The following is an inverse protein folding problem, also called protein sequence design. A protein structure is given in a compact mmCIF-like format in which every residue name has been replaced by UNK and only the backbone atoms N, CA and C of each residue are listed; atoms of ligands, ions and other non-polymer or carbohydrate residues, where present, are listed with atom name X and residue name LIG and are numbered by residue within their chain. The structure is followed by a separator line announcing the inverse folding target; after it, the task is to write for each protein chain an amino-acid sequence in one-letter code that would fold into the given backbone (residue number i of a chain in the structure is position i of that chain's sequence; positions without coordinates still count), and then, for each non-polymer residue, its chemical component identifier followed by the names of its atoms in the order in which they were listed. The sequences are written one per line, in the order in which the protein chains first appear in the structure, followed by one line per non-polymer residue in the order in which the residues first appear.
data_IF_665227041972
#
_entry.id   IF_665227041972
#
_cell.length_a   1.000
_cell.length_b   1.000
_cell.length_c   1.000
_cell.angle_alpha   90.00
_cell.angle_beta   90.00
_cell.angle_gamma   90.00
#
_symmetry.space_group_name_H-M   'P 1'
#
loop_
_entity.id
_entity.type
_entity.pdbx_description
1 polymer ?
#
# COMPACT_ATOMS: atom_id res chain seq x y z
N UNK A 1 2.97 9.28 31.72
CA UNK A 1 2.20 8.49 33.33
C UNK A 1 1.11 8.95 33.80
N UNK A 2 1.60 10.38 34.25
CA UNK A 2 0.27 11.18 34.73
C UNK A 2 -0.86 11.67 33.48
N UNK A 3 -0.29 12.26 32.71
CA UNK A 3 -1.56 12.34 31.80
C UNK A 3 -2.09 11.10 31.44
N UNK A 4 -2.40 9.71 31.64
CA UNK A 4 -3.21 9.04 31.32
C UNK A 4 -4.34 8.64 32.60
N UNK A 5 -3.66 9.36 33.53
CA UNK A 5 -4.96 9.48 34.62
C UNK A 5 -5.63 10.60 34.62
N UNK A 6 -5.82 11.94 34.01
CA UNK A 6 -6.57 12.71 33.62
C UNK A 6 -7.95 12.46 32.59
N UNK A 7 -7.94 11.40 32.33
CA UNK A 7 -9.52 10.76 31.60
C UNK A 7 -10.25 10.70 32.39
N UNK A 8 -11.14 11.80 32.48
CA UNK A 8 -12.57 11.62 33.16
C UNK A 8 -13.18 10.26 32.74
N UNK A 9 -12.80 9.26 32.99
CA UNK A 9 -14.22 7.81 32.37
C UNK A 9 -15.49 8.69 33.19
N UNK A 10 -16.85 9.03 32.41
CA UNK A 10 -18.23 9.70 32.91
C UNK A 10 -18.53 8.39 33.63
N UNK A 11 -18.40 8.57 34.70
CA UNK A 11 -18.76 7.18 35.59
C UNK A 11 -17.92 7.01 36.45
N UNK A 12 -16.60 7.54 37.04
CA UNK A 12 -16.00 6.76 37.90
C UNK A 12 -15.93 7.91 39.00
N UNK A 13 -16.29 7.52 40.16
CA UNK A 13 -16.24 8.74 41.45
C UNK A 13 -14.28 8.89 41.41
N UNK A 14 -14.93 10.79 41.48
CA UNK A 14 -13.33 11.55 41.47
C UNK A 14 -12.42 10.96 42.48
N UNK A 15 -12.76 10.34 43.35
CA UNK A 15 -12.02 9.79 44.33
C UNK A 15 -11.75 8.13 44.90
N UNK A 16 -10.85 7.45 45.05
CA UNK A 16 -11.40 6.03 45.54
C UNK A 16 -11.44 6.18 47.08
N UNK A 17 -12.67 5.59 47.59
CA UNK A 17 -12.76 5.36 49.22
C UNK A 17 -11.93 4.97 49.83
N UNK A 18 -11.21 5.80 51.10
CA UNK A 18 -10.25 5.97 52.26
C UNK A 18 -10.87 4.22 52.85
N UNK A 19 -9.64 3.60 52.50
CA UNK A 19 -9.35 2.47 52.30
C UNK A 19 -7.95 2.12 54.06
N UNK A 20 -8.65 1.47 54.81
CA UNK A 20 -7.47 1.05 55.94
C UNK A 20 -6.73 -0.43 55.45
N UNK A 21 -5.48 -0.43 55.55
CA UNK A 21 -4.45 -1.73 55.59
C UNK A 21 -5.21 -2.72 55.93
N UNK A 22 -6.26 -3.01 56.18
CA UNK A 22 -6.93 -4.16 57.49
C UNK A 22 -8.07 -4.47 56.70
N UNK A 23 -8.38 -3.23 56.29
CA UNK A 23 -10.07 -3.51 55.48
C UNK A 23 -10.59 -4.13 54.96
N UNK A 24 -11.27 -5.38 55.13
CA UNK A 24 -12.12 -6.34 53.91
C UNK A 24 -12.71 -5.71 52.92
N UNK A 25 -12.41 -6.01 52.22
CA UNK A 25 -13.13 -5.58 50.76
C UNK A 25 -14.12 -6.85 49.77
N UNK A 26 -15.22 -7.14 50.08
CA UNK A 26 -15.96 -8.27 49.34
C UNK A 26 -16.03 -7.68 47.85
N UNK A 27 -15.53 -8.45 46.48
CA UNK A 27 -15.81 -8.23 45.28
C UNK A 27 -17.60 -8.26 45.29
N UNK A 28 -18.01 -7.62 44.45
CA UNK A 28 -19.17 -7.62 44.18
C UNK A 28 -19.78 -8.22 42.22
N UNK A 29 -18.77 -8.20 42.05
CA UNK A 29 -18.51 -8.95 40.47
C UNK A 29 -17.14 -9.10 39.95
N UNK A 30 -17.25 -10.17 39.36
CA UNK A 30 -15.83 -10.32 38.33
C UNK A 30 -15.60 -10.31 37.00
N UNK A 31 -15.75 -9.31 36.06
CA UNK A 31 -15.34 -9.55 34.89
C UNK A 31 -14.40 -10.11 34.50
N UNK A 32 -14.85 -11.39 33.30
CA UNK A 32 -13.63 -11.49 32.52
C UNK A 32 -13.78 -10.88 31.33
N UNK A 33 -12.75 -9.99 30.45
CA UNK A 33 -12.67 -8.93 29.52
C UNK A 33 -11.58 -9.71 28.72
N UNK A 34 -11.59 -10.06 27.35
CA UNK A 34 -10.82 -10.63 26.82
C UNK A 34 -10.23 -9.15 25.88
N UNK A 35 -9.16 -9.24 25.36
CA UNK A 35 -8.49 -8.01 25.29
C UNK A 35 -7.51 -7.90 24.42
N UNK A 36 -7.16 -7.75 23.06
CA UNK A 36 -6.48 -7.75 21.71
C UNK A 36 -5.71 -6.97 21.45
N UNK A 37 -4.15 -6.97 21.35
CA UNK A 37 -3.13 -5.69 20.82
C UNK A 37 -3.70 -5.29 19.79
N UNK A 38 -3.91 -4.09 19.40
CA UNK A 38 -3.76 -3.62 18.05
C UNK A 38 -2.26 -3.13 17.11
N UNK A 39 -2.38 -3.52 16.04
CA UNK A 39 -1.33 -3.99 15.15
C UNK A 39 -0.70 -2.55 15.88
N UNK A 40 0.77 -1.12 14.83
CA UNK A 40 1.23 -0.19 15.04
C UNK A 40 -0.39 0.25 13.88
N UNK A 41 -0.23 1.70 14.18
CA UNK A 41 -0.76 2.59 13.44
C UNK A 41 0.12 2.95 11.90
N UNK A 42 -0.85 2.46 10.82
CA UNK A 42 0.03 3.16 9.52
C UNK A 42 0.50 4.67 9.38
N UNK A 43 1.38 4.99 8.79
CA UNK A 43 2.40 6.60 8.85
C UNK A 43 0.80 7.73 8.18
N UNK A 44 0.94 8.81 8.68
CA UNK A 44 0.30 9.50 8.09
C UNK A 44 1.75 10.20 7.34
N UNK A 45 1.49 11.45 6.53
CA UNK A 45 2.77 12.10 6.40
C UNK A 45 3.54 12.87 7.29
N UNK A 46 2.52 13.54 8.81
CA UNK A 46 2.84 14.66 9.31
C UNK A 46 3.74 13.72 10.02
N UNK A 47 3.20 11.96 10.12
CA UNK A 47 4.32 11.07 11.10
C UNK A 47 5.39 10.08 10.30
N UNK A 48 5.45 10.33 9.30
CA UNK A 48 6.12 10.11 8.44
C UNK A 48 7.54 11.03 8.56
N UNK A 49 6.85 12.52 8.18
CA UNK A 49 7.96 13.29 8.99
C UNK A 49 9.13 12.98 9.66
N UNK A 50 8.26 12.96 10.91
CA UNK A 50 8.69 13.14 12.30
C UNK A 50 9.59 11.84 12.53
N UNK A 51 9.43 10.90 11.55
CA UNK A 51 9.99 9.23 11.54
C UNK A 51 11.97 9.64 10.87
N UNK A 52 11.77 10.47 9.62
CA UNK A 52 12.58 10.85 8.96
C UNK A 52 13.51 11.79 9.62
N UNK A 53 12.86 12.83 10.45
CA UNK A 53 13.96 13.76 11.30
C UNK A 53 14.52 12.60 12.07
N UNK A 54 13.76 11.99 13.25
CA UNK A 54 14.31 11.17 14.25
C UNK A 54 15.64 10.33 13.79
N UNK A 55 15.55 9.80 12.64
CA UNK A 55 16.23 8.70 11.73
C UNK A 55 17.48 9.81 11.07
N UNK A 56 17.26 10.99 11.05
CA UNK A 56 18.55 11.42 10.48
C UNK A 56 18.39 11.66 8.70
N UNK A 57 17.05 11.09 8.40
CA UNK A 57 16.63 10.87 6.52
C UNK A 57 16.08 11.83 5.95
N UNK A 58 16.96 12.83 5.14
CA UNK A 58 16.20 14.25 4.89
C UNK A 58 16.61 15.02 5.76
N UNK A 59 16.21 16.70 4.78
CA UNK A 59 16.46 17.85 5.83
C UNK A 59 14.56 18.76 5.92
N UNK A 60 14.97 19.60 6.73
CA UNK A 60 13.42 20.22 6.33
C UNK A 60 13.08 20.44 5.00
N UNK A 61 13.98 20.72 4.42
CA UNK A 61 14.18 21.65 3.04
C UNK A 61 13.28 20.25 2.06
N UNK A 62 13.98 19.17 2.48
CA UNK A 62 13.56 17.94 1.31
C UNK A 62 12.28 16.92 2.11
N UNK A 63 11.89 16.83 2.82
CA UNK A 63 11.02 16.41 3.52
C UNK A 63 9.13 15.74 2.43
N UNK A 64 8.94 17.37 2.14
CA UNK A 64 7.66 17.46 1.51
C UNK A 64 7.97 16.78 0.05
N UNK A 65 9.25 17.28 -0.69
CA UNK A 65 9.62 16.63 -2.25
C UNK A 65 9.96 14.59 -2.04
N UNK A 66 10.38 14.43 -0.86
CA UNK A 66 10.27 13.02 -0.76
C UNK A 66 9.09 12.07 -0.45
N UNK A 67 8.11 12.81 0.01
CA UNK A 67 7.19 12.09 0.44
C UNK A 67 5.75 12.69 -1.09
N UNK A 68 5.94 13.28 -1.76
CA UNK A 68 5.81 13.73 -3.09
C UNK A 68 5.93 12.49 -3.97
N UNK A 69 7.45 12.60 -4.13
CA UNK A 69 8.30 11.79 -4.74
C UNK A 69 7.40 9.97 -4.73
N UNK A 70 7.34 9.74 -3.72
CA UNK A 70 6.82 8.53 -2.87
C UNK A 70 5.39 8.67 -3.84
N UNK A 71 4.54 9.61 -3.68
CA UNK A 71 3.36 9.26 -4.37
C UNK A 71 3.47 9.43 -5.69
N UNK A 72 4.10 9.83 -6.27
CA UNK A 72 4.60 10.63 -8.01
C UNK A 72 4.70 9.15 -8.66
N UNK A 73 5.27 8.18 -7.35
CA UNK A 73 5.92 6.89 -8.36
C UNK A 73 5.55 5.72 -7.88
N UNK A 74 4.00 6.13 -7.14
CA UNK A 74 2.95 5.67 -7.02
C UNK A 74 3.55 4.32 -6.03
N UNK A 75 4.51 4.67 -5.22
CA UNK A 75 4.53 3.63 -4.51
C UNK A 75 4.34 3.48 -3.18
N UNK A 76 3.46 4.52 -2.44
CA UNK A 76 2.18 4.82 -1.64
C UNK A 76 0.95 5.22 -2.27
N UNK A 77 0.06 5.14 -1.80
CA UNK A 77 -1.21 5.68 -1.75
C UNK A 77 -1.72 6.59 -0.83
N UNK A 78 -2.17 7.28 -0.85
CA UNK A 78 -3.06 8.17 0.25
C UNK A 78 -4.14 7.73 0.82
N UNK A 79 -4.97 7.14 1.77
CA UNK A 79 -5.81 6.39 1.63
C UNK A 79 -6.34 7.22 3.57
N UNK A 80 -7.63 7.53 3.69
CA UNK A 80 -7.87 8.34 5.07
C UNK A 80 -6.99 8.55 5.75
N UNK A 81 -6.18 9.91 5.22
CA UNK A 81 -4.49 10.43 5.89
C UNK A 81 -3.69 9.48 6.38
N UNK A 82 -3.65 8.69 5.92
CA UNK A 82 -2.64 7.38 6.33
C UNK A 82 -2.12 7.16 4.84
N UNK A 83 -0.49 6.57 4.97
CA UNK A 83 0.12 6.33 3.33
C UNK A 83 -0.08 5.13 3.57
N UNK A 84 -0.27 4.26 2.42
CA UNK A 84 -0.38 2.85 2.47
C UNK A 84 0.61 2.16 1.22
N UNK A 85 1.56 1.54 1.24
CA UNK A 85 2.43 0.63 0.24
C UNK A 85 1.67 0.10 -0.78
N UNK A 86 1.91 0.56 -1.89
CA UNK A 86 1.38 -0.31 -3.19
C UNK A 86 2.45 -1.55 -3.44
N UNK A 87 1.88 -2.28 -3.79
CA UNK A 87 2.94 -3.50 -4.58
C UNK A 87 4.26 -3.34 -5.41
N UNK A 88 4.10 -1.75 -6.19
CA UNK A 88 4.90 -1.35 -6.99
C UNK A 88 6.30 -1.21 -5.79
N UNK A 89 5.48 -0.47 -4.69
CA UNK A 89 6.59 0.55 -3.34
C UNK A 89 7.14 -0.77 -2.90
N UNK A 90 6.54 -2.69 -3.04
CA UNK A 90 6.92 -3.37 -1.58
C UNK A 90 8.44 -3.94 -2.55
N UNK A 91 8.08 -4.35 -3.82
CA UNK A 91 8.67 -4.72 -4.69
C UNK A 91 9.91 -3.80 -5.27
N UNK A 92 10.08 -2.50 -5.47
CA UNK A 92 11.13 -1.87 -5.50
C UNK A 92 12.01 -1.47 -3.89
N UNK A 93 11.22 -2.10 -2.65
CA UNK A 93 11.86 -1.95 -1.58
C UNK A 93 12.32 -3.02 -1.31
N UNK A 94 12.23 -4.52 -1.49
CA UNK A 94 12.42 -5.19 -1.69
C UNK A 94 14.18 -5.68 -2.68
N UNK A 95 13.44 -4.85 -4.22
CA UNK A 95 14.64 -5.40 -5.00
C UNK A 95 16.02 -4.81 -3.94
N UNK A 96 15.43 -3.28 -3.74
CA UNK A 96 16.69 -2.31 -3.47
C UNK A 96 17.52 -2.64 -1.86
N UNK A 97 16.68 -3.49 -1.09
CA UNK A 97 17.15 -3.79 0.01
C UNK A 97 17.75 -4.94 -0.49
N UNK A 98 17.59 -6.10 -1.16
CA UNK A 98 18.11 -7.43 -1.58
C UNK A 98 19.52 -7.13 -2.35
N UNK A 99 19.76 -5.88 -3.22
CA UNK A 99 20.81 -5.74 -4.26
C UNK A 99 21.96 -4.73 -3.54
N UNK A 100 20.91 -3.65 -3.23
CA UNK A 100 21.42 -2.44 -2.83
C UNK A 100 21.75 -2.16 -1.63
N UNK A 101 21.25 -2.91 -0.69
CA UNK A 101 21.04 -2.75 0.91
C UNK A 101 22.15 -1.76 0.90
N UNK A 102 23.58 -2.07 0.68
CA UNK A 102 24.92 -0.96 1.16
C UNK A 102 24.37 0.41 0.57
N UNK A 103 23.68 1.14 -0.05
CA UNK A 103 23.32 1.85 -0.29
C UNK A 103 21.74 2.55 -0.05
N UNK A 104 20.87 1.41 -0.31
CA UNK A 104 19.62 1.93 0.06
C UNK A 104 19.23 1.78 2.18
N UNK A 105 20.13 1.51 3.02
CA UNK A 105 19.61 1.51 4.37
C UNK A 105 19.42 2.90 4.98
N UNK A 106 18.66 2.82 6.09
CA UNK A 106 18.50 4.14 6.84
C UNK A 106 19.75 4.71 6.97
N UNK A 107 20.39 4.01 7.63
CA UNK A 107 21.94 4.34 8.25
C UNK A 107 22.78 5.32 7.34
N UNK A 108 23.13 4.42 6.03
CA UNK A 108 23.71 5.01 4.69
C UNK A 108 23.18 5.83 4.55
N UNK A 109 22.06 6.44 4.37
CA UNK A 109 21.28 8.07 4.15
C UNK A 109 21.29 9.04 5.11
N UNK A 110 21.45 8.48 6.42
CA UNK A 110 21.50 9.63 7.30
C UNK A 110 22.93 9.67 7.53
N UNK A 111 23.81 8.86 7.18
CA UNK A 111 25.74 9.11 7.56
C UNK A 111 26.04 10.04 5.82
N UNK A 112 25.38 9.83 5.23
CA UNK A 112 25.31 10.54 3.51
C UNK A 112 24.91 12.60 4.14
N UNK A 113 24.01 12.48 4.53
CA UNK A 113 23.37 13.35 4.51
C UNK A 113 24.07 14.49 5.91
N UNK A 114 24.64 14.00 6.43
CA UNK A 114 25.79 14.43 7.76
C UNK A 114 26.98 14.70 6.80
N UNK A 115 27.49 13.75 6.03
CA UNK A 115 28.62 13.95 5.31
C UNK A 115 28.38 15.55 4.05
N UNK A 116 27.29 15.16 3.80
CA UNK A 116 26.98 17.02 3.26
C UNK A 116 26.64 17.73 3.82
N UNK A 117 26.32 18.08 5.17
CA UNK A 117 26.58 18.99 6.07
C UNK A 117 27.63 19.35 6.22
N UNK A 118 28.92 18.19 6.57
CA UNK A 118 30.13 18.34 6.47
C UNK A 118 30.94 19.17 5.70
N UNK A 119 30.64 18.87 4.48
CA UNK A 119 30.92 19.56 3.17
C UNK A 119 30.41 20.99 2.75
N UNK A 120 29.27 21.27 3.68
CA UNK A 120 29.17 22.74 3.84
C UNK A 120 29.53 23.42 5.06
N UNK A 121 29.96 22.86 5.90
CA UNK A 121 30.84 23.36 6.84
C UNK A 121 32.16 23.73 6.26
N UNK A 122 32.97 23.11 5.35
CA UNK A 122 34.20 23.29 4.94
C UNK A 122 35.17 21.95 6.08
N UNK A 123 34.55 21.13 6.60
CA UNK A 123 35.51 20.25 7.33
C UNK A 123 35.76 18.85 6.43
N UNK A 124 34.74 18.58 5.47
CA UNK A 124 35.21 17.66 4.45
C UNK A 124 35.49 18.10 2.90
N UNK A 125 36.56 16.96 2.34
CA UNK A 125 36.53 17.33 0.84
C UNK A 125 35.46 17.01 -0.31
N UNK A 126 34.61 17.54 -0.53
CA UNK A 126 33.70 17.07 -1.66
C UNK A 126 34.33 15.80 -2.58
N UNK A 127 35.62 16.18 -3.08
CA UNK A 127 36.07 15.23 -4.32
C UNK A 127 36.04 13.68 -3.46
N UNK A 128 36.64 13.76 -2.23
CA UNK A 128 36.82 12.44 -1.15
C UNK A 128 35.75 11.90 -0.99
N UNK A 129 34.52 12.56 -0.46
CA UNK A 129 33.82 11.72 -0.26
C UNK A 129 32.68 11.40 -1.61
N UNK A 130 32.90 12.02 -3.02
CA UNK A 130 32.79 11.44 -4.01
C UNK A 130 32.99 10.34 -5.05
N UNK A 131 34.32 10.13 -4.19
CA UNK A 131 35.03 9.37 -4.98
C UNK A 131 35.02 7.93 -3.70
N UNK A 132 34.73 8.01 -2.93
CA UNK A 132 34.52 7.06 -1.82
C UNK A 132 33.15 6.21 -2.07
N UNK A 133 31.84 7.72 -2.54
CA UNK A 133 30.72 7.37 -2.90
C UNK A 133 30.87 6.06 -4.33
N UNK A 134 31.36 6.64 -5.45
CA UNK A 134 31.46 5.87 -6.58
C UNK A 134 32.65 5.16 -6.52
N UNK A 135 33.67 5.06 -6.12
CA UNK A 135 34.35 3.30 -5.62
C UNK A 135 34.39 2.35 -4.72
N UNK A 136 33.60 3.19 -3.90
CA UNK A 136 33.84 2.51 -2.36
C UNK A 136 34.73 2.84 -1.57
N UNK A 137 34.86 2.11 -0.26
CA UNK A 137 35.64 2.05 0.68
C UNK A 137 35.80 0.68 1.55
N UNK A 138 36.18 0.61 2.93
CA UNK A 138 36.11 -0.57 3.21
C UNK A 138 34.58 -1.48 4.10
N UNK A 139 34.24 0.01 4.09
CA UNK A 139 32.65 -0.43 4.55
C UNK A 139 31.79 -0.83 3.89
N UNK A 140 31.93 -0.41 2.62
CA UNK A 140 30.85 -0.68 1.33
C UNK A 140 30.86 -0.87 0.14
N UNK A 141 30.72 -1.27 -0.94
CA UNK A 141 30.85 -1.30 -2.48
C UNK A 141 30.55 -0.41 -2.57
N UNK A 142 31.17 0.70 -3.83
CA UNK A 142 30.69 2.13 -4.51
C UNK A 142 29.75 1.74 -5.12
N UNK A 143 29.22 2.98 -6.01
CA UNK A 143 28.04 2.48 -7.14
C UNK A 143 28.94 2.15 -8.27
N UNK A 144 30.28 2.19 -8.47
CA UNK A 144 31.01 1.51 -9.87
C UNK A 144 30.47 0.13 -9.69
N UNK A 145 30.80 -0.62 -8.70
CA UNK A 145 30.72 -2.09 -8.58
C UNK A 145 29.07 -2.72 -8.72
N UNK A 146 28.31 -1.72 -7.87
CA UNK A 146 27.07 -2.29 -7.56
C UNK A 146 26.07 -2.10 -9.23
N UNK A 147 27.01 -1.50 -10.16
CA UNK A 147 26.19 -1.18 -11.88
C UNK A 147 26.56 -2.44 -12.37
N UNK A 148 27.31 -3.20 -11.88
CA UNK A 148 27.68 -4.52 -12.31
C UNK A 148 26.82 -5.73 -12.27
N UNK A 149 26.36 -5.54 -11.29
CA UNK A 149 25.54 -6.93 -10.39
C UNK A 149 24.49 -7.20 -11.31
N UNK A 150 24.21 -8.47 -11.87
CA UNK A 150 23.16 -9.15 -12.73
C UNK A 150 21.99 -8.89 -11.94
N UNK A 151 20.77 -8.39 -11.82
CA UNK A 151 19.34 -8.74 -11.06
C UNK A 151 18.64 -9.21 -11.54
N UNK A 152 17.97 -10.41 -11.14
CA UNK A 152 16.71 -11.39 -11.75
C UNK A 152 15.98 -10.32 -11.45
N UNK A 153 15.18 -10.10 -13.02
CA UNK A 153 13.40 -8.72 -12.50
C UNK A 153 12.68 -9.93 -12.46
N UNK A 154 12.49 -11.12 -12.75
CA UNK A 154 11.22 -11.91 -12.62
C UNK A 154 10.84 -12.20 -11.11
N UNK A 155 12.81 -12.56 -10.17
CA UNK A 155 12.40 -11.95 -8.99
C UNK A 155 12.40 -10.56 -8.44
N UNK A 156 13.03 -9.87 -8.76
CA UNK A 156 12.83 -8.29 -8.23
C UNK A 156 10.82 -8.04 -8.12
N UNK A 157 10.42 -8.44 -9.65
CA UNK A 157 9.11 -8.48 -9.93
C UNK A 157 7.84 -9.48 -9.03
N UNK A 158 8.51 -10.29 -7.97
CA UNK A 158 7.51 -11.02 -7.35
C UNK A 158 7.56 -10.24 -5.60
N UNK A 159 6.14 -9.88 -5.32
CA UNK A 159 6.34 -9.89 -4.17
C UNK A 159 5.79 -10.88 -3.03
N UNK A 160 6.64 -11.36 -2.41
CA UNK A 160 6.26 -12.54 -1.11
C UNK A 160 5.19 -12.02 0.30
N UNK A 161 3.70 -12.50 -0.03
CA UNK A 161 2.87 -11.67 0.92
C UNK A 161 2.66 -13.28 2.01
N UNK A 162 2.91 -14.14 1.76
CA UNK A 162 2.51 -15.05 3.19
C UNK A 162 3.15 -16.37 2.50
N UNK A 163 3.63 -17.31 2.91
CA UNK A 163 4.06 -18.78 2.73
C UNK A 163 3.16 -19.24 1.50
N UNK A 164 3.55 -19.90 0.62
CA UNK A 164 2.88 -20.12 -0.88
C UNK A 164 2.47 -19.25 -1.31
N UNK A 165 2.19 -17.90 -1.16
CA UNK A 165 1.23 -17.03 -2.02
C UNK A 165 2.52 -15.97 -2.37
N UNK A 166 2.85 -15.82 -3.69
CA UNK A 166 3.62 -14.84 -4.49
C UNK A 166 3.10 -13.73 -5.12
N UNK A 167 2.82 -12.60 -5.13
CA UNK A 167 2.06 -11.57 -6.06
C UNK A 167 3.33 -11.30 -6.79
N UNK A 168 3.22 -11.08 -8.18
CA UNK A 168 3.89 -10.76 -9.59
C UNK A 168 3.27 -9.41 -9.73
N UNK A 169 4.46 -8.70 -10.56
CA UNK A 169 4.31 -7.40 -11.20
C UNK A 169 4.59 -7.45 -12.29
N UNK A 170 3.44 -7.15 -12.99
CA UNK A 170 3.22 -7.38 -14.17
C UNK A 170 2.83 -5.89 -15.11
N UNK A 171 2.77 -6.13 -16.79
CA UNK A 171 3.16 -4.80 -17.49
C UNK A 171 1.64 -4.07 -17.11
N UNK A 172 0.62 -5.25 -16.45
CA UNK A 172 -0.92 -4.21 -16.36
C UNK A 172 -1.34 -4.71 -15.16
N UNK A 173 -0.53 -4.42 -14.15
CA UNK A 173 -0.53 -4.75 -13.11
C UNK A 173 -0.09 -5.72 -12.04
N UNK A 174 -0.55 -5.63 -10.54
CA UNK A 174 -0.06 -7.15 -9.54
C UNK A 174 -1.00 -8.09 -10.03
N UNK A 175 -0.95 -9.67 -10.17
CA UNK A 175 -1.43 -10.38 -10.18
C UNK A 175 -0.88 -11.94 -9.20
N UNK A 176 -1.04 -12.74 -9.12
CA UNK A 176 -1.44 -14.23 -8.07
C UNK A 176 -1.20 -15.28 -9.92
N UNK A 177 -0.10 -15.83 -9.55
CA UNK A 177 -0.19 -17.15 -10.73
C UNK A 177 -0.40 -18.33 -9.68
N UNK A 178 -1.40 -18.95 -9.90
CA UNK A 178 -2.09 -20.29 -9.45
C UNK A 178 -2.24 -21.31 -10.28
N UNK A 179 -1.54 -22.60 -10.62
CA UNK A 179 -2.10 -23.59 -11.30
C UNK A 179 -2.14 -22.99 -12.66
N UNK A 180 -1.16 -22.21 -12.74
CA UNK A 180 -1.07 -21.65 -14.92
C UNK A 180 -2.03 -20.36 -14.76
N UNK A 181 -2.67 -20.39 -13.93
CA UNK A 181 -3.62 -19.29 -14.36
C UNK A 181 -3.32 -17.87 -13.59
N UNK A 182 -3.99 -16.87 -14.26
CA UNK A 182 -3.27 -15.49 -13.61
C UNK A 182 -4.49 -14.68 -12.63
N UNK A 183 -4.26 -14.63 -11.37
CA UNK A 183 -5.91 -13.68 -11.30
C UNK A 183 -4.90 -12.53 -10.77
N UNK A 184 -5.99 -11.75 -11.79
CA UNK A 184 -5.63 -10.42 -11.49
C UNK A 184 -5.70 -9.32 -9.95
N UNK A 185 -4.81 -8.54 -9.38
CA UNK A 185 -5.12 -8.12 -7.96
C UNK A 185 -6.19 -6.36 -8.69
N UNK A 186 -6.89 -6.28 -7.81
CA UNK A 186 -7.57 -5.35 -8.26
C UNK A 186 -6.72 -4.11 -7.66
N UNK A 187 -6.66 -2.23 -7.80
CA UNK A 187 -5.88 -1.42 -7.56
C UNK A 187 -6.41 -0.72 -6.23
N UNK A 188 -7.81 -1.39 -5.85
CA UNK A 188 -8.00 -0.73 -4.62
C UNK A 188 -8.03 -1.69 -3.44
N UNK A 189 -7.44 -2.86 -3.60
CA UNK A 189 -6.66 -4.22 -2.88
C UNK A 189 -5.60 -3.75 -2.21
N UNK A 190 -5.27 -3.37 -1.34
CA UNK A 190 -3.72 -3.09 -0.71
C UNK A 190 -2.99 -4.14 -0.27
N UNK A 191 -1.92 -4.39 0.13
CA UNK A 191 -0.80 -5.76 0.68
C UNK A 191 -1.37 -6.08 1.88
N UNK A 192 -1.74 -5.76 2.75
CA UNK A 192 -2.06 -5.57 3.80
C UNK A 192 -3.34 -6.18 4.18
N UNK A 193 -4.18 -6.19 3.04
CA UNK A 193 -5.90 -6.70 3.28
C UNK A 193 -5.71 -8.21 2.65
N UNK A 194 -4.73 -8.08 1.28
CA UNK A 194 -4.26 -10.10 0.69
C UNK A 194 -4.34 -10.92 2.27
N UNK A 195 -5.23 -11.57 2.05
CA UNK A 195 -4.82 -12.84 2.49
C UNK A 195 -5.54 -14.36 1.58
N UNK A 196 -5.39 -15.43 1.88
CA UNK A 196 -5.37 -16.48 1.00
C UNK A 196 -6.87 -16.37 0.45
N UNK A 197 -7.62 -16.31 1.52
CA UNK A 197 -9.59 -16.47 1.54
C UNK A 197 -10.17 -15.34 0.36
N UNK A 198 -9.42 -14.44 0.37
CA UNK A 198 -9.74 -12.82 -0.53
C UNK A 198 -9.57 -13.19 -1.93
N UNK A 199 -8.39 -13.73 -1.84
CA UNK A 199 -7.40 -13.95 -3.51
C UNK A 199 -8.32 -15.17 -3.76
N UNK A 200 -8.91 -16.75 -3.69
CA UNK A 200 -10.05 -17.46 -3.35
C UNK A 200 -11.03 -16.57 -3.66
N UNK A 201 -11.64 -16.32 -3.53
CA UNK A 201 -12.55 -15.02 -3.19
C UNK A 201 -12.61 -14.44 -4.93
N UNK A 202 -11.73 -13.67 -5.20
CA UNK A 202 -11.58 -12.90 -6.67
C UNK A 202 -11.27 -14.24 -7.54
N UNK A 203 -10.15 -15.33 -7.64
CA UNK A 203 -10.39 -16.55 -8.33
C UNK A 203 -11.14 -16.57 -8.86
N UNK A 204 -12.61 -16.84 -8.01
CA UNK A 204 -13.56 -17.60 -8.17
C UNK A 204 -14.25 -16.65 -8.68
N UNK A 205 -14.43 -15.37 -8.75
CA UNK A 205 -15.33 -14.34 -9.12
C UNK A 205 -14.73 -14.05 -10.48
N UNK A 206 -13.30 -14.64 -10.67
CA UNK A 206 -12.58 -13.97 -12.39
C UNK A 206 -12.94 -15.01 -12.94
N UNK A 207 -13.04 -16.46 -12.37
CA UNK A 207 -13.38 -17.37 -13.39
C UNK A 207 -14.85 -17.83 -13.85
N UNK A 208 -15.92 -17.30 -12.87
CA UNK A 208 -17.34 -17.47 -12.88
C UNK A 208 -17.83 -16.16 -13.57
N UNK A 209 -18.36 -16.63 -15.13
CA UNK A 209 -19.17 -16.26 -15.97
C UNK A 209 -20.16 -15.29 -15.06
N UNK A 210 -20.59 -14.47 -14.32
CA UNK A 210 -21.23 -13.74 -13.30
C UNK A 210 -22.34 -13.13 -14.21
N UNK A 211 -22.75 -13.89 -15.17
CA UNK A 211 -24.60 -13.89 -16.26
C UNK A 211 -24.90 -12.59 -15.48
N UNK A 212 -25.15 -11.45 -15.59
CA UNK A 212 -26.13 -10.11 -14.59
C UNK A 212 -27.58 -10.35 -15.57
N UNK A 213 -27.35 -10.68 -17.26
CA UNK A 213 -28.43 -10.33 -17.83
C UNK A 213 -28.41 -10.88 -19.17
N UNK A 214 -29.72 -10.36 -20.09
CA UNK A 214 -29.30 -10.25 -21.56
C UNK A 214 -29.67 -9.01 -21.91
N UNK A 215 -28.23 -8.73 -22.86
CA UNK A 215 -28.53 -7.53 -23.74
C UNK A 215 -29.56 -7.00 -24.54
N UNK A 216 -29.86 -6.17 -25.08
CA UNK A 216 -30.83 -6.16 -26.35
C UNK A 216 -31.04 -7.02 -27.52
N UNK A 217 -29.97 -7.14 -27.64
CA UNK A 217 -29.18 -7.66 -28.86
C UNK A 217 -29.33 -9.20 -28.63
N UNK A 218 -29.38 -9.42 -27.61
CA UNK A 218 -29.49 -11.29 -27.52
C UNK A 218 -28.45 -12.16 -26.95
N UNK A 219 -27.38 -11.16 -26.51
CA UNK A 219 -26.22 -11.68 -25.84
C UNK A 219 -26.44 -11.44 -24.40
N UNK A 220 -25.49 -12.21 -23.98
CA UNK A 220 -25.01 -12.30 -22.01
C UNK A 220 -24.40 -11.25 -21.54
N UNK A 221 -24.59 -10.45 -20.90
CA UNK A 221 -23.67 -9.28 -19.86
C UNK A 221 -23.51 -10.25 -19.16
N UNK A 222 -21.87 -10.16 -19.40
CA UNK A 222 -21.16 -10.86 -18.00
C UNK A 222 -20.59 -9.57 -17.10
N UNK A 223 -20.54 -9.85 -16.07
CA UNK A 223 -19.32 -8.95 -14.99
C UNK A 223 -18.46 -9.82 -14.82
N UNK A 224 -17.17 -9.02 -14.83
CA UNK A 224 -15.68 -9.72 -15.45
C UNK A 224 -14.79 -8.46 -13.99
N UNK A 225 -13.91 -8.69 -13.50
CA UNK A 225 -13.26 -8.38 -12.37
C UNK A 225 -12.13 -8.30 -13.13
N UNK A 226 -11.10 -6.55 -13.45
CA UNK A 226 -10.12 -6.21 -14.30
C UNK A 226 -8.97 -5.70 -13.49
N UNK A 227 -8.17 -5.14 -13.95
CA UNK A 227 -7.24 -4.19 -13.28
C UNK A 227 -7.77 -2.89 -13.02
N UNK A 228 -8.65 -2.05 -13.47
CA UNK A 228 -9.46 -1.19 -12.88
C UNK A 228 -10.82 -1.22 -12.07
N UNK A 229 -10.80 -2.22 -11.87
CA UNK A 229 -11.80 -2.98 -11.07
C UNK A 229 -12.90 -3.41 -11.78
N UNK A 230 -14.15 -3.67 -11.18
CA UNK A 230 -14.86 -4.13 -12.15
C UNK A 230 -15.79 -3.52 -13.66
N UNK A 231 -15.92 -4.22 -14.28
CA UNK A 231 -17.02 -3.98 -15.69
C UNK A 231 -17.62 -4.95 -16.25
N UNK A 232 -18.30 -4.54 -16.85
CA UNK A 232 -19.50 -4.99 -17.76
C UNK A 232 -19.02 -5.66 -19.37
N UNK A 233 -19.01 -6.57 -19.82
CA UNK A 233 -18.82 -7.26 -21.00
C UNK A 233 -19.50 -8.14 -21.51
N UNK A 234 -20.25 -7.31 -23.18
CA UNK A 234 -20.96 -8.67 -23.76
C UNK A 234 -20.01 -9.47 -24.34
N UNK A 235 -20.65 -10.70 -24.24
CA UNK A 235 -19.79 -11.90 -24.36
C UNK A 235 -19.46 -12.73 -25.86
N UNK A 236 -20.46 -11.71 -26.87
CA UNK A 236 -19.74 -12.43 -27.75
C UNK A 236 -18.86 -11.16 -28.75
N UNK A 237 -19.16 -9.91 -28.61
CA UNK A 237 -18.94 -8.96 -29.19
C UNK A 237 -17.68 -8.05 -28.47
N UNK A 238 -17.90 -8.96 -27.43
CA UNK A 238 -16.30 -8.22 -26.38
C UNK A 238 -16.44 -6.71 -25.82
N UNK A 239 -17.86 -5.85 -26.51
CA UNK A 239 -18.22 -4.45 -25.83
C UNK A 239 -18.02 -4.61 -24.59
N UNK A 240 -16.97 -3.69 -23.83
CA UNK A 240 -17.05 -3.74 -22.72
C UNK A 240 -17.02 -2.09 -21.86
N UNK A 241 -17.26 -2.52 -20.42
CA UNK A 241 -17.33 -0.77 -19.59
C UNK A 241 -17.45 -0.74 -18.16
N UNK A 242 -16.50 -0.30 -17.79
CA UNK A 242 -16.19 -0.30 -16.51
C UNK A 242 -17.49 0.38 -15.48
N UNK A 243 -17.75 -0.66 -14.58
CA UNK A 243 -18.24 -0.25 -13.81
C UNK A 243 -18.33 1.24 -12.80
N UNK A 244 -19.21 2.40 -12.73
CA UNK A 244 -19.03 3.53 -12.07
C UNK A 244 -18.45 3.03 -10.32
N UNK A 245 -17.87 3.68 -9.63
CA UNK A 245 -17.47 3.38 -8.43
C UNK A 245 -18.66 4.02 -7.26
N UNK A 246 -19.43 5.02 -8.07
CA UNK A 246 -20.30 5.09 -7.45
C UNK A 246 -21.79 4.57 -7.32
N UNK A 247 -22.13 2.99 -8.17
CA UNK A 247 -22.84 2.07 -8.08
C UNK A 247 -22.74 0.92 -7.88
N UNK A 248 -21.32 0.54 -8.25
CA UNK A 248 -21.00 -0.46 -6.85
C UNK A 248 -21.32 -1.81 -7.46
N UNK A 249 -20.89 -2.83 -7.09
CA UNK A 249 -21.49 -4.26 -7.82
C UNK A 249 -22.48 -4.83 -7.50
N UNK A 250 -22.46 -4.47 -6.39
CA UNK A 250 -23.91 -4.69 -5.54
C UNK A 250 -25.60 -4.20 -5.77
N UNK A 251 -25.38 -2.95 -6.46
CA UNK A 251 -26.72 -2.76 -7.20
C UNK A 251 -26.60 -2.69 -8.62
N UNK A 252 -25.48 -3.37 -9.46
CA UNK A 252 -25.57 -3.18 -10.47
C UNK A 252 -27.00 -4.10 -11.36
N UNK A 253 -27.76 -3.67 -12.09
CA UNK A 253 -28.84 -3.98 -12.16
C UNK A 253 -28.53 -4.29 -14.06
N UNK A 254 -29.38 -5.22 -14.60
CA UNK A 254 -29.26 -5.26 -15.75
C UNK A 254 -29.39 -4.69 -16.48
N UNK A 255 -30.50 -3.64 -16.70
CA UNK A 255 -30.51 -2.39 -16.99
C UNK A 255 -29.80 -1.06 -17.10
N UNK A 256 -28.95 -1.02 -15.77
CA UNK A 256 -27.65 0.01 -15.61
C UNK A 256 -26.33 -0.73 -16.35
N UNK A 257 -26.42 -1.99 -16.43
CA UNK A 257 -25.50 -2.43 -17.29
C UNK A 257 -26.05 -2.55 -18.40
N UNK A 258 -26.82 -2.28 -19.06
CA UNK A 258 -27.04 -2.07 -20.87
C UNK A 258 -26.87 -0.45 -20.73
N UNK A 259 -27.32 -0.23 -19.91
CA UNK A 259 -27.39 1.70 -19.76
C UNK A 259 -25.98 1.95 -20.02
N UNK A 260 -25.25 1.90 -19.29
CA UNK A 260 -23.41 1.58 -19.41
C UNK A 260 -22.88 0.87 -20.66
N UNK A 261 -23.52 -0.37 -20.83
CA UNK A 261 -22.72 -0.32 -22.57
C UNK A 261 -23.04 0.59 -23.72
N UNK A 262 -24.59 1.29 -23.45
CA UNK A 262 -24.82 2.48 -24.36
C UNK A 262 -24.19 3.58 -24.74
N UNK A 263 -23.12 3.20 -23.78
CA UNK A 263 -22.50 4.39 -23.49
C UNK A 263 -20.83 4.35 -24.74
N UNK A 264 -20.77 5.29 -25.65
CA UNK A 264 -21.09 6.65 -25.50
C UNK A 264 -21.81 6.86 -26.42
N UNK A 265 -23.36 7.63 -25.70
CA UNK A 265 -24.47 8.13 -26.66
C UNK A 265 -23.86 9.50 -27.72
N UNK A 266 -24.54 9.21 -28.77
CA UNK A 266 -24.90 10.53 -29.62
C UNK A 266 -25.98 11.58 -28.99
N UNK A 267 -25.08 12.24 -28.55
CA UNK A 267 -26.40 13.46 -28.06
C UNK A 267 -27.00 14.47 -29.23
N UNK A 268 -26.52 13.92 -30.75
CA UNK A 268 -27.04 15.30 -31.68
C UNK A 268 -26.18 15.93 -31.70
N UNK A 269 -26.44 16.77 -33.02
CA UNK A 269 -25.39 18.25 -33.62
C UNK A 269 -25.85 19.18 -32.29
N UNK A 270 -25.07 19.58 -32.21
CA UNK A 270 -24.72 21.15 -30.86
C UNK A 270 -26.05 22.37 -32.63
N UNK A 271 -26.94 23.02 -31.81
CA UNK A 271 -27.38 23.37 -32.26
C UNK A 271 -27.11 24.76 -33.27
N UNK A 272 -25.91 24.95 -32.99
CA UNK A 272 -24.67 25.95 -33.20
C UNK A 272 -24.04 25.68 -34.72
#
# INVERSE_FOLDING_TARGET
YEQALTRKDKGRPDSLPALDKQSKIQSKEVLLEEKTTSPPRRFSEAMLVKEMETRGIGRPSTYSAIIEKLSQKEYVVKKNKTLIPTFVGIAVSQLLENHYNALFNERFTADMENRLDAISRSENSYLEVLKEFYYGNNDYKGVAKLLDEEVDIAKACTVNVEKDLDIRIGKFGPYVQKDGNNTTIPEDLFFGELNKKKLDDLDSMQKEDNVIGVHTNGENILLKIGRYGPYVELEKSKKRKSVLKSIGVENLTQDIAIELLSLPKKLGAHPD
#
